data_IF_407856047090
#
_entry.id   IF_407856047090
#
_cell.length_a   1.000
_cell.length_b   1.000
_cell.length_c   1.000
_cell.angle_alpha   90.00
_cell.angle_beta   90.00
_cell.angle_gamma   90.00
#
_symmetry.space_group_name_H-M   'P 1'
#
loop_
_entity.id
_entity.type
_entity.pdbx_description
1 polymer ?
#
# COMPACT_ATOMS: atom_id res chain seq x y z
N UNK A 1 19.00 5.88 -2.65
CA UNK A 1 18.05 6.26 -3.23
C UNK A 1 16.92 6.73 -1.84
N UNK A 2 17.46 6.75 -0.95
CA UNK A 2 17.00 6.44 0.11
C UNK A 2 16.19 7.58 1.13
N UNK A 3 16.21 8.92 0.30
CA UNK A 3 15.98 10.04 0.52
C UNK A 3 14.49 10.69 -0.23
N UNK A 4 13.88 11.35 0.22
CA UNK A 4 13.07 12.05 -0.23
C UNK A 4 13.32 12.64 -2.12
N UNK A 5 14.66 13.60 -1.90
CA UNK A 5 14.99 14.42 -2.48
C UNK A 5 15.96 13.97 -3.57
N UNK A 6 16.87 12.46 -3.32
CA UNK A 6 17.86 11.69 -4.22
C UNK A 6 16.43 11.24 -4.80
N UNK A 7 15.49 10.47 -4.86
CA UNK A 7 14.19 10.14 -5.55
C UNK A 7 13.91 11.08 -6.55
N UNK A 8 13.42 12.17 -5.87
CA UNK A 8 12.75 13.54 -7.37
C UNK A 8 13.93 13.75 -7.68
N UNK A 9 15.39 13.83 -7.59
CA UNK A 9 16.29 14.47 -8.47
C UNK A 9 16.46 12.86 -9.45
N UNK A 10 16.65 12.28 -8.74
CA UNK A 10 16.54 10.77 -10.51
C UNK A 10 15.21 10.14 -10.90
N UNK A 11 14.11 10.19 -10.15
CA UNK A 11 13.49 9.83 -11.17
C UNK A 11 11.66 10.91 -10.71
N UNK A 12 12.33 12.03 -10.33
CA UNK A 12 10.96 13.01 -10.02
C UNK A 12 10.11 13.06 -11.19
N UNK A 13 10.62 12.69 -12.65
CA UNK A 13 9.71 12.81 -14.04
C UNK A 13 9.57 11.81 -14.72
N UNK A 14 9.77 10.67 -13.97
CA UNK A 14 9.21 9.24 -14.03
C UNK A 14 7.64 9.27 -14.47
N UNK A 15 6.82 8.41 -14.88
CA UNK A 15 5.56 8.28 -15.44
C UNK A 15 5.47 7.45 -14.19
N UNK A 16 4.03 7.36 -13.27
CA UNK A 16 3.56 6.52 -12.35
C UNK A 16 1.84 6.41 -12.71
N UNK A 17 1.79 4.72 -12.54
CA UNK A 17 0.54 4.50 -12.34
C UNK A 17 -0.26 5.14 -10.69
N UNK A 18 -1.38 5.69 -10.43
CA UNK A 18 -1.95 5.74 -8.97
C UNK A 18 -3.28 5.03 -9.47
N UNK A 19 -3.75 4.27 -8.10
CA UNK A 19 -4.40 3.44 -8.23
C UNK A 19 -5.65 4.10 -7.08
N UNK A 20 -6.51 4.03 -6.67
CA UNK A 20 -7.49 4.12 -5.83
C UNK A 20 -7.21 2.94 -4.56
N UNK A 21 -7.21 3.78 -2.95
CA UNK A 21 -7.36 2.83 -2.04
C UNK A 21 -8.47 1.92 -1.36
N UNK A 22 -9.41 1.86 -2.46
CA UNK A 22 -10.35 0.92 -1.74
C UNK A 22 -9.82 -0.56 -2.32
N UNK A 23 -10.85 -1.54 -1.72
CA UNK A 23 -10.49 -3.03 -1.41
C UNK A 23 -10.22 -3.49 -2.60
N UNK A 24 -10.68 -2.74 -3.85
CA UNK A 24 -10.64 -3.04 -5.41
C UNK A 24 -9.30 -2.50 -6.46
N UNK A 25 -9.13 -1.45 -5.61
CA UNK A 25 -8.06 -0.53 -6.35
C UNK A 25 -8.27 0.22 -7.90
N UNK A 26 -9.67 -0.17 -8.54
CA UNK A 26 -10.04 0.00 -10.11
C UNK A 26 -9.74 0.74 -10.60
N UNK A 27 -10.08 2.27 -10.06
CA UNK A 27 -9.35 3.12 -10.54
C UNK A 27 -8.30 4.10 -10.69
N UNK A 28 -8.01 3.78 -12.01
CA UNK A 28 -6.09 4.02 -12.38
C UNK A 28 -6.12 5.16 -12.94
N UNK A 29 -4.94 6.02 -12.70
CA UNK A 29 -4.62 7.49 -13.14
C UNK A 29 -3.04 7.59 -13.00
N UNK A 30 -3.05 8.13 -14.94
CA UNK A 30 -1.74 8.34 -14.89
C UNK A 30 -1.16 9.47 -14.02
N UNK A 31 0.17 9.66 -13.84
CA UNK A 31 0.29 11.04 -13.12
C UNK A 31 2.68 10.94 -13.51
N UNK A 32 2.86 11.88 -13.14
CA UNK A 32 4.15 12.14 -12.97
C UNK A 32 4.61 11.93 -11.49
N UNK A 33 5.83 10.81 -10.71
CA UNK A 33 6.25 10.96 -9.89
C UNK A 33 6.38 12.20 -8.74
N UNK A 34 6.70 13.37 -9.26
CA UNK A 34 7.27 14.76 -8.19
C UNK A 34 6.22 15.28 -8.41
N UNK A 35 4.75 15.15 -8.97
CA UNK A 35 3.54 15.86 -9.24
C UNK A 35 2.70 14.92 -7.55
N UNK A 36 2.66 13.68 -8.12
CA UNK A 36 2.28 12.77 -6.73
C UNK A 36 2.71 12.87 -5.87
N UNK A 37 4.21 12.90 -5.75
CA UNK A 37 5.00 13.11 -4.11
C UNK A 37 4.74 14.57 -3.52
N UNK A 38 4.54 15.93 -4.51
CA UNK A 38 4.02 17.18 -3.76
C UNK A 38 2.66 17.64 -3.34
N UNK A 39 1.68 16.88 -4.25
CA UNK A 39 0.08 17.22 -4.41
C UNK A 39 -0.51 16.41 -3.35
N UNK A 40 -0.11 14.49 -3.71
CA UNK A 40 -1.32 13.59 -3.51
C UNK A 40 -0.49 13.09 -1.73
N UNK A 41 0.78 12.79 -1.62
CA UNK A 41 1.05 12.30 -0.36
C UNK A 41 1.04 13.47 0.83
N UNK A 42 0.08 13.89 1.33
CA UNK A 42 -0.63 14.15 2.25
C UNK A 42 -1.02 13.35 3.42
N UNK A 43 -1.09 13.55 4.69
CA UNK A 43 -1.85 13.13 5.66
C UNK A 43 -3.09 12.81 5.33
N UNK A 44 -3.77 11.98 5.67
CA UNK A 44 -5.27 11.40 5.27
C UNK A 44 -6.20 11.97 6.66
N UNK A 45 -7.06 12.56 6.21
CA UNK A 45 -8.22 12.51 7.11
C UNK A 45 -9.47 11.76 7.06
N UNK A 46 -10.18 11.59 8.22
CA UNK A 46 -10.75 10.80 8.43
C UNK A 46 -12.08 10.44 7.92
N UNK A 47 -12.94 11.96 7.51
CA UNK A 47 -13.70 12.11 6.73
C UNK A 47 -13.68 11.50 5.41
N UNK A 48 -12.08 11.24 4.55
CA UNK A 48 -12.51 10.44 3.65
C UNK A 48 -12.64 9.35 2.89
N UNK A 49 -13.22 9.05 2.17
CA UNK A 49 -13.56 8.08 1.14
C UNK A 49 -12.56 7.21 0.55
N UNK A 50 -11.87 5.98 0.87
CA UNK A 50 -10.94 5.23 0.33
C UNK A 50 -10.80 5.26 -1.06
N UNK A 51 -11.67 5.54 -1.95
CA UNK A 51 -11.72 5.61 -3.29
C UNK A 51 -10.95 6.72 -3.84
N UNK A 52 -11.45 7.99 -2.72
CA UNK A 52 -10.96 9.30 -2.90
C UNK A 52 -9.51 9.81 -2.97
N UNK A 53 -8.86 8.58 -2.31
CA UNK A 53 -7.52 8.56 -1.97
C UNK A 53 -6.78 8.15 -3.16
N UNK A 54 -5.33 8.59 -3.62
CA UNK A 54 -5.41 7.76 -4.70
C UNK A 54 -3.36 7.09 -4.14
N UNK A 55 -2.83 5.82 -4.42
CA UNK A 55 -2.14 5.68 -4.10
C UNK A 55 -1.29 4.90 -5.01
N UNK A 56 0.34 4.43 -5.24
CA UNK A 56 1.12 4.25 -5.58
C UNK A 56 1.39 2.88 -5.68
N UNK A 57 0.64 1.80 -6.31
CA UNK A 57 0.81 0.79 -5.86
C UNK A 57 0.44 -0.58 -7.20
N UNK A 58 1.97 -1.01 -7.43
CA UNK A 58 1.92 -1.78 -8.94
C UNK A 58 2.21 -0.97 -9.89
N UNK A 59 1.83 -1.95 -10.68
CA UNK A 59 1.43 -1.24 -12.24
C UNK A 59 2.98 -0.05 -12.47
N UNK A 60 3.93 -0.83 -12.21
CA UNK A 60 5.49 -0.27 -12.48
C UNK A 60 6.15 -0.54 -14.00
N UNK A 61 5.24 -0.52 -14.56
CA UNK A 61 5.32 -1.28 -16.21
C UNK A 61 6.33 -0.03 -17.33
N UNK A 62 6.23 1.45 -16.67
CA UNK A 62 6.76 2.44 -17.24
C UNK A 62 8.38 2.20 -17.36
N UNK A 63 9.21 2.84 -18.02
CA UNK A 63 10.58 2.97 -18.09
C UNK A 63 10.84 4.11 -16.95
N UNK A 64 12.61 3.08 -16.71
CA UNK A 64 12.72 3.58 -15.30
C UNK A 64 12.41 2.59 -14.20
N UNK A 65 11.36 2.25 -13.96
CA UNK A 65 11.20 1.58 -13.02
C UNK A 65 11.10 0.20 -12.76
N UNK A 66 11.39 -0.66 -14.45
CA UNK A 66 11.60 -2.23 -14.58
C UNK A 66 13.49 -1.91 -13.88
N UNK A 67 13.98 -1.11 -14.28
CA UNK A 67 15.48 -1.09 -13.92
C UNK A 67 15.31 -0.58 -12.70
N UNK A 68 14.78 0.14 -11.90
CA UNK A 68 14.77 0.43 -10.81
C UNK A 68 14.64 -1.03 -9.66
N UNK A 69 13.45 -1.79 -10.04
CA UNK A 69 13.12 -3.14 -9.45
C UNK A 69 14.16 -4.35 -9.95
N UNK A 70 14.46 -4.24 -11.29
CA UNK A 70 15.89 -5.39 -11.17
C UNK A 70 16.97 -5.31 -10.45
N UNK A 71 17.06 -4.34 -9.49
CA UNK A 71 18.36 -4.01 -8.66
C UNK A 71 18.29 -4.34 -7.37
N UNK A 72 16.40 -4.65 -7.34
CA UNK A 72 16.32 -4.87 -5.83
C UNK A 72 17.24 -6.69 -5.35
N UNK A 73 17.44 -6.92 -4.44
CA UNK A 73 18.45 -8.12 -4.20
C UNK A 73 17.10 -9.06 -3.18
N UNK A 74 16.40 -9.88 -3.70
CA UNK A 74 15.40 -10.54 -2.62
C UNK A 74 16.10 -11.21 -2.04
N UNK A 75 15.38 -11.45 -0.75
CA UNK A 75 15.67 -12.05 0.30
C UNK A 75 16.46 -13.30 -0.35
N UNK A 76 16.99 -14.14 0.44
CA UNK A 76 17.29 -15.23 0.26
C UNK A 76 16.73 -16.74 1.10
N UNK A 77 15.37 -16.31 1.73
CA UNK A 77 14.03 -17.36 2.07
C UNK A 77 13.32 -17.14 0.64
N UNK A 78 13.26 -16.38 -0.19
CA UNK A 78 12.15 -16.58 -1.13
C UNK A 78 12.32 -17.09 -2.19
N UNK A 79 13.30 -18.08 -1.88
CA UNK A 79 13.87 -19.40 -2.76
C UNK A 79 13.17 -20.04 -3.57
N UNK A 80 11.63 -19.87 -3.38
CA UNK A 80 10.39 -20.91 -4.34
C UNK A 80 10.90 -20.68 -5.71
N UNK A 81 10.60 -21.98 -6.08
CA UNK A 81 10.61 -22.45 -8.09
C UNK A 81 9.34 -21.37 -8.80
N UNK A 82 8.84 -20.57 -7.72
CA UNK A 82 8.01 -19.61 -8.07
C UNK A 82 8.45 -18.02 -8.15
N UNK A 83 8.83 -17.19 -8.94
CA UNK A 83 8.77 -16.41 -9.35
C UNK A 83 8.05 -15.47 -9.24
N UNK A 84 7.77 -14.86 -7.67
CA UNK A 84 6.46 -13.70 -7.68
C UNK A 84 7.11 -12.54 -8.01
N UNK A 85 6.03 -11.81 -8.68
CA UNK A 85 5.98 -10.13 -8.87
C UNK A 85 6.96 -9.28 -8.11
N UNK A 86 7.76 -8.74 -8.86
CA UNK A 86 8.30 -7.14 -7.75
C UNK A 86 7.16 -6.51 -8.12
N UNK A 87 6.97 -5.36 -7.14
CA UNK A 87 6.25 -3.81 -6.75
C UNK A 87 6.83 -3.27 -6.28
N UNK A 88 6.68 -2.26 -6.42
CA UNK A 88 7.18 -1.17 -5.57
C UNK A 88 5.98 0.07 -5.31
N UNK A 89 5.73 0.35 -4.18
CA UNK A 89 4.46 1.49 -3.50
C UNK A 89 4.79 2.46 -2.74
N UNK A 90 4.71 3.38 -2.82
CA UNK A 90 4.61 4.68 -2.10
C UNK A 90 3.11 5.36 -1.59
N UNK A 91 2.86 6.09 -0.82
CA UNK A 91 2.08 7.24 -0.45
C UNK A 91 1.84 7.75 0.93
N UNK A 92 0.68 8.61 0.75
CA UNK A 92 0.78 9.44 2.13
C UNK A 92 0.39 8.87 4.01
N UNK A 93 0.91 9.87 4.75
CA UNK A 93 0.14 9.15 5.92
C UNK A 93 -1.23 8.97 6.15
N UNK A 94 -1.14 8.18 7.10
CA UNK A 94 -2.74 7.40 7.09
C UNK A 94 -3.34 6.45 5.82
N UNK A 95 -2.50 6.81 4.70
CA UNK A 95 -2.66 6.12 3.93
C UNK A 95 -2.86 4.14 3.81
N UNK A 96 -3.67 3.38 3.21
CA UNK A 96 -3.35 2.52 2.98
C UNK A 96 -4.82 1.55 2.46
N UNK A 97 -4.69 0.47 1.96
CA UNK A 97 -6.01 -0.37 1.40
C UNK A 97 -6.42 -1.51 2.78
N UNK A 98 -8.36 -1.01 2.57
CA UNK A 98 -8.59 -1.83 3.14
C UNK A 98 -8.37 -3.58 3.05
N UNK A 99 -9.49 -4.19 4.26
CA UNK A 99 -8.96 -5.58 4.08
C UNK A 99 -9.34 -6.27 3.02
N UNK A 100 -8.91 -6.50 2.00
CA UNK A 100 -8.84 -7.67 0.96
C UNK A 100 -8.07 -8.83 1.29
N UNK A 101 -8.48 -10.06 -0.10
CA UNK A 101 -7.36 -11.44 0.24
C UNK A 101 -6.81 -11.25 -0.87
N UNK A 102 -5.26 -11.86 -0.68
CA UNK A 102 -4.39 -11.85 -1.26
C UNK A 102 -3.68 -13.45 -1.32
N UNK A 103 -2.84 -14.05 -2.47
CA UNK A 103 -1.73 -14.92 -2.53
C UNK A 103 -0.78 -14.54 -1.52
N UNK A 104 0.11 -15.41 -1.25
CA UNK A 104 1.78 -15.10 -0.69
C UNK A 104 2.28 -13.98 -1.43
N UNK A 105 2.82 -13.01 -0.36
CA UNK A 105 3.29 -11.54 -0.09
C UNK A 105 4.62 -11.81 0.89
N UNK A 106 5.46 -11.00 0.60
CA UNK A 106 6.49 -10.53 1.01
C UNK A 106 6.72 -8.95 0.93
N UNK A 107 6.66 -7.99 2.30
CA UNK A 107 6.29 -6.66 2.00
C UNK A 107 7.90 -6.25 2.82
N UNK A 108 8.53 -5.74 2.43
CA UNK A 108 9.27 -4.88 2.98
C UNK A 108 9.38 -3.39 2.91
N UNK A 109 9.23 -2.19 4.01
CA UNK A 109 8.79 -1.23 4.33
C UNK A 109 10.60 -0.47 4.01
N UNK A 110 11.06 0.38 2.99
CA UNK A 110 12.93 1.04 2.97
C UNK A 110 12.50 2.23 3.69
N UNK A 111 11.01 2.85 3.86
CA UNK A 111 10.86 4.12 4.54
C UNK A 111 9.57 4.52 5.33
N UNK A 112 9.22 4.74 6.43
CA UNK A 112 8.40 5.33 7.05
C UNK A 112 7.92 3.69 8.07
N UNK A 113 6.36 3.91 8.18
CA UNK A 113 6.39 2.55 9.21
C UNK A 113 4.62 2.18 8.40
N UNK A 114 4.17 0.72 8.57
CA UNK A 114 2.73 0.05 8.40
C UNK A 114 2.36 -0.71 9.49
N UNK A 115 1.13 -0.62 10.16
CA UNK A 115 0.27 -1.42 10.86
C UNK A 115 -0.75 -2.20 10.19
N UNK A 116 -0.25 -3.45 10.30
CA UNK A 116 -0.99 -4.48 9.53
C UNK A 116 -2.00 -5.63 10.56
N UNK A 117 -3.07 -5.30 9.85
CA UNK A 117 -3.55 -6.60 10.54
C UNK A 117 -4.49 -7.99 9.22
N UNK A 118 -4.08 -8.88 10.14
CA UNK A 118 -4.10 -9.79 9.56
C UNK A 118 -5.37 -11.09 10.11
N UNK A 119 -6.31 -11.66 9.20
CA UNK A 119 -7.28 -12.57 10.00
C UNK A 119 -6.99 -13.84 8.93
N UNK A 120 -7.41 -15.04 9.37
CA UNK A 120 -7.21 -16.39 9.07
C UNK A 120 -7.98 -16.27 7.82
N UNK A 121 -7.38 -16.89 6.97
CA UNK A 121 -8.25 -17.17 5.36
C UNK A 121 -10.03 -18.13 5.58
N UNK A 122 -10.03 -18.34 6.80
CA UNK A 122 -11.49 -19.15 6.74
C UNK A 122 -12.15 -17.87 7.31
N UNK A 123 -11.65 -16.87 7.72
CA UNK A 123 -12.69 -15.70 8.36
C UNK A 123 -13.48 -15.61 7.12
N UNK A 124 -15.06 -15.36 7.31
CA UNK A 124 -15.62 -15.15 6.15
C UNK A 124 -15.75 -13.51 5.65
N UNK A 125 -15.51 -12.66 6.71
CA UNK A 125 -14.97 -11.14 5.86
C UNK A 125 -14.57 -10.61 7.93
N UNK A 126 -13.54 -9.50 7.61
CA UNK A 126 -12.58 -8.98 8.95
C UNK A 126 -14.19 -7.90 9.75
N UNK A 127 -14.35 -8.03 10.95
CA UNK A 127 -15.76 -7.36 11.52
C UNK A 127 -15.67 -6.11 10.92
N UNK A 128 -16.42 -5.21 11.21
CA UNK A 128 -16.97 -3.52 10.75
C UNK A 128 -16.04 -3.81 9.53
N UNK A 129 -15.48 -4.12 8.55
CA UNK A 129 -15.13 -3.87 8.12
C UNK A 129 -16.12 -3.11 6.78
N UNK A 130 -15.25 -2.55 5.45
CA UNK A 130 -16.13 -1.78 4.58
C UNK A 130 -15.30 -1.73 3.33
N UNK A 131 -15.30 -2.16 1.93
CA UNK A 131 -14.79 -1.80 1.08
C UNK A 131 -14.29 -0.75 0.85
N UNK A 132 -14.71 0.59 0.64
CA UNK A 132 -14.57 2.16 0.26
C UNK A 132 -14.67 2.84 1.66
N UNK A 133 -14.15 2.21 2.93
CA UNK A 133 -13.97 2.83 4.14
C UNK A 133 -12.57 2.99 4.37
N UNK A 134 -11.71 3.73 4.44
CA UNK A 134 -10.06 3.67 4.76
C UNK A 134 -9.85 2.76 6.00
N UNK A 135 -8.77 2.04 5.79
CA UNK A 135 -7.97 1.32 6.71
C UNK A 135 -7.73 2.48 7.95
N UNK A 136 -7.76 3.68 7.42
CA UNK A 136 -7.17 4.37 8.89
C UNK A 136 -8.58 4.85 9.75
N UNK A 137 -9.67 4.55 8.88
CA UNK A 137 -10.34 4.98 9.53
C UNK A 137 -10.95 3.74 10.59
N UNK A 138 -11.16 2.53 9.87
CA UNK A 138 -11.36 1.31 10.51
C UNK A 138 -10.42 1.34 11.98
N UNK A 139 -8.75 1.48 11.66
CA UNK A 139 -8.16 1.56 12.83
C UNK A 139 -8.54 2.63 14.39
N UNK A 140 -8.86 3.67 14.19
CA UNK A 140 -8.99 4.51 15.26
C UNK A 140 -10.41 4.48 14.92
N UNK A 141 -11.61 4.46 14.52
CA UNK A 141 -13.02 4.15 14.93
C UNK A 141 -13.40 2.47 15.46
N UNK A 142 -13.21 1.58 14.63
CA UNK A 142 -13.78 -0.15 14.56
C UNK A 142 -12.70 -0.71 15.73
N UNK A 143 -11.64 -0.65 15.20
CA UNK A 143 -10.53 -1.56 15.86
C UNK A 143 -10.93 -1.35 17.41
N UNK A 144 -10.96 -0.32 18.29
CA UNK A 144 -11.04 -0.18 19.69
C UNK A 144 -12.16 -0.91 20.29
N UNK A 145 -13.35 -1.21 19.07
CA UNK A 145 -14.58 -1.69 19.86
C UNK A 145 -14.97 -2.94 19.63
N UNK A 146 -13.80 -4.15 19.22
CA UNK A 146 -13.84 -5.53 18.30
C UNK A 146 -13.60 -6.12 20.00
N UNK A 147 -14.68 -7.22 20.31
CA UNK A 147 -14.80 -8.12 20.82
C UNK A 147 -13.49 -8.53 20.42
N UNK A 148 -12.93 -9.47 22.06
CA UNK A 148 -11.41 -10.02 22.11
C UNK A 148 -11.36 -11.31 21.24
N UNK A 149 -12.44 -12.05 20.90
CA UNK A 149 -12.61 -12.78 19.85
C UNK A 149 -12.38 -12.42 18.43
N UNK A 150 -12.49 -11.12 18.00
CA UNK A 150 -12.72 -10.33 17.13
C UNK A 150 -11.46 -9.78 16.54
N UNK A 151 -10.18 -9.82 17.38
CA UNK A 151 -9.21 -9.18 17.28
C UNK A 151 -8.68 -9.74 16.10
N UNK A 152 -7.60 -8.84 15.06
CA UNK A 152 -7.08 -9.41 14.16
C UNK A 152 -5.21 -10.41 14.64
N UNK A 153 -4.57 -11.08 13.92
CA UNK A 153 -3.40 -11.00 14.30
C UNK A 153 -2.78 -9.28 14.01
N UNK A 154 -1.67 -8.80 14.56
CA UNK A 154 -0.83 -7.24 14.08
C UNK A 154 0.45 -7.78 14.39
N UNK A 155 0.35 -6.89 13.50
CA UNK A 155 2.53 -6.31 12.89
C UNK A 155 2.57 -4.87 12.74
N UNK A 156 3.29 -4.42 13.34
CA UNK A 156 4.70 -3.49 13.37
C UNK A 156 3.30 -1.98 13.93
N UNK A 157 3.06 -2.26 15.42
CA UNK A 157 2.79 -1.57 15.95
C UNK A 157 3.94 -0.02 16.25
#
# INVERSE_FOLDING_TARGET
MTTKSALLKGMGQAAIVLSSANAHSYEKRNSVLEMYINNNMKPQSLDMSADSIMYMFGDNYYEGWTEFLTKYNRPPYLNSDEIGSISFGMGGDGSGVPFHRHGAVFAEILHGHKRWYLYPKGTPEPPLSHPNQTSQFWTLKNYESLAANELPMECGR
#
